data_IF_667495291641
#
_entry.id   IF_667495291641
#
_cell.length_a   1.000
_cell.length_b   1.000
_cell.length_c   1.000
_cell.angle_alpha   90.00
_cell.angle_beta   90.00
_cell.angle_gamma   90.00
#
_symmetry.space_group_name_H-M   'P 1'
#
loop_
_entity.id
_entity.type
_entity.pdbx_description
1 polymer ?
#
# COMPACT_ATOMS: atom_id res chain seq x y z
N UNK A 1 -37.42 16.56 6.64
CA UNK A 1 -36.09 15.74 7.58
C UNK A 1 -34.62 16.75 6.47
N UNK A 2 -34.08 17.34 7.08
CA UNK A 2 -32.61 17.62 6.43
C UNK A 2 -31.73 16.72 7.40
N UNK A 3 -32.05 15.64 5.89
CA UNK A 3 -30.27 14.57 6.31
C UNK A 3 -29.24 15.60 6.29
N UNK A 4 -28.92 15.89 7.46
CA UNK A 4 -27.66 16.40 7.84
C UNK A 4 -26.09 15.59 7.18
N UNK A 5 -26.05 16.21 6.05
CA UNK A 5 -24.76 15.41 5.61
C UNK A 5 -23.45 15.37 6.17
N UNK A 6 -22.98 14.36 5.72
CA UNK A 6 -22.03 13.65 6.78
C UNK A 6 -20.80 14.69 6.26
N UNK A 7 -20.32 14.49 7.04
CA UNK A 7 -18.66 15.19 7.01
C UNK A 7 -17.51 15.25 6.10
N UNK A 8 -17.68 13.80 6.45
CA UNK A 8 -16.39 12.51 5.98
C UNK A 8 -17.45 11.21 5.66
N UNK A 9 -16.46 10.21 4.44
CA UNK A 9 -17.14 9.61 4.21
C UNK A 9 -15.59 8.64 4.00
N UNK A 10 -16.25 7.55 4.72
CA UNK A 10 -15.06 6.86 4.88
C UNK A 10 -15.45 5.43 4.13
N UNK A 11 -14.43 5.22 2.94
CA UNK A 11 -14.68 4.40 1.91
C UNK A 11 -13.71 2.84 2.35
N UNK A 12 -14.44 1.91 1.85
CA UNK A 12 -13.41 0.50 2.66
C UNK A 12 -13.33 -0.16 1.20
N UNK A 13 -12.70 -0.40 0.52
CA UNK A 13 -12.70 -1.62 -0.77
C UNK A 13 -11.99 -2.66 0.18
N UNK A 14 -13.32 -3.51 -0.28
CA UNK A 14 -13.41 -4.67 -0.32
C UNK A 14 -13.27 -6.20 -0.54
N UNK A 15 -12.39 -7.06 -0.60
CA UNK A 15 -12.29 -8.06 -1.55
C UNK A 15 -12.20 -9.35 -0.55
N UNK A 16 -12.64 -10.47 -0.31
CA UNK A 16 -12.27 -12.01 -0.18
C UNK A 16 -11.53 -11.63 1.53
N UNK A 17 -12.19 -10.60 2.26
CA UNK A 17 -12.06 -10.27 3.77
C UNK A 17 -12.73 -11.03 5.09
N UNK A 18 -13.36 -12.13 4.67
CA UNK A 18 -14.20 -12.62 5.89
C UNK A 18 -13.71 -12.58 7.43
N UNK A 19 -12.29 -13.15 6.92
CA UNK A 19 -11.81 -13.08 8.69
C UNK A 19 -11.19 -11.85 9.21
N UNK A 20 -11.54 -10.26 8.43
CA UNK A 20 -11.24 -9.07 8.98
C UNK A 20 -11.93 -8.31 8.93
N UNK A 21 -12.81 -8.43 8.03
CA UNK A 21 -14.07 -7.30 7.50
C UNK A 21 -14.78 -6.28 8.93
N UNK A 22 -15.16 -7.64 9.81
CA UNK A 22 -15.66 -6.99 11.15
C UNK A 22 -14.79 -6.46 12.25
N UNK A 23 -13.81 -7.36 12.23
CA UNK A 23 -13.05 -6.19 13.40
C UNK A 23 -12.25 -4.66 12.74
N UNK A 24 -12.96 -5.00 10.96
CA UNK A 24 -12.07 -3.28 10.47
C UNK A 24 -13.62 -2.61 10.94
N UNK A 25 -14.72 -2.84 10.59
CA UNK A 25 -15.78 -1.97 10.71
C UNK A 25 -16.04 -1.37 12.27
N UNK A 26 -16.12 -2.63 13.41
CA UNK A 26 -16.01 -2.59 14.77
C UNK A 26 -14.98 -1.05 15.02
N UNK A 27 -13.90 -1.48 14.64
CA UNK A 27 -12.85 0.02 14.78
C UNK A 27 -13.18 1.22 13.97
N UNK A 28 -13.67 1.31 13.08
CA UNK A 28 -14.51 2.14 12.27
C UNK A 28 -15.67 3.05 13.11
N UNK A 29 -16.36 2.26 13.33
CA UNK A 29 -17.78 2.55 14.46
C UNK A 29 -17.03 3.00 16.20
N UNK A 30 -15.63 2.48 16.05
CA UNK A 30 -15.84 3.24 17.19
C UNK A 30 -14.89 4.49 17.60
N UNK A 31 -14.36 5.22 15.91
CA UNK A 31 -14.11 7.08 15.69
C UNK A 31 -14.83 7.60 16.59
N UNK A 32 -14.00 8.99 17.37
CA UNK A 32 -15.24 9.74 17.63
C UNK A 32 -15.07 10.93 16.55
N UNK A 33 -16.52 10.63 15.94
CA UNK A 33 -16.91 11.55 15.22
C UNK A 33 -16.37 12.82 15.04
N UNK A 34 -16.08 13.44 13.93
CA UNK A 34 -16.07 14.99 13.30
C UNK A 34 -16.88 15.73 13.60
N UNK A 35 -17.22 17.37 13.66
CA UNK A 35 -18.18 17.90 13.24
C UNK A 35 -18.88 17.94 12.18
N UNK A 36 -20.36 17.56 12.20
CA UNK A 36 -21.12 17.03 10.31
C UNK A 36 -21.39 15.35 10.78
N UNK A 37 -20.46 14.74 11.79
CA UNK A 37 -20.41 12.85 11.47
C UNK A 37 -19.48 12.71 10.52
N UNK A 38 -19.75 11.41 10.31
CA UNK A 38 -19.27 10.69 9.14
C UNK A 38 -20.45 9.33 8.44
N UNK A 39 -20.26 8.88 7.50
CA UNK A 39 -20.94 7.76 6.93
C UNK A 39 -19.69 5.97 6.01
N UNK A 40 -19.88 5.57 6.57
CA UNK A 40 -19.39 4.32 6.27
C UNK A 40 -19.85 3.65 4.67
N UNK A 41 -18.89 3.68 3.61
CA UNK A 41 -19.15 3.00 2.57
C UNK A 41 -18.30 1.92 2.37
N UNK A 42 -18.30 0.56 2.61
CA UNK A 42 -17.82 -0.79 1.84
C UNK A 42 -17.99 -1.02 0.30
N UNK A 43 -17.03 -1.20 -0.22
CA UNK A 43 -17.30 -1.14 -1.84
C UNK A 43 -17.02 -2.72 -2.01
N UNK A 44 -17.29 -3.45 -2.26
CA UNK A 44 -17.18 -5.18 -2.00
C UNK A 44 -17.09 -5.89 -3.28
N UNK A 45 -16.23 -6.17 -4.23
CA UNK A 45 -15.43 -6.59 -5.03
C UNK A 45 -16.03 -7.59 -5.38
N UNK A 46 -17.27 -8.33 -5.43
CA UNK A 46 -17.72 -10.07 -5.51
C UNK A 46 -16.88 -10.67 -5.00
N UNK A 47 -16.78 -10.75 -3.54
CA UNK A 47 -16.20 -11.95 -2.74
C UNK A 47 -17.26 -12.74 -2.41
N UNK A 48 -16.16 -14.23 -2.65
CA UNK A 48 -16.64 -14.99 -2.57
C UNK A 48 -16.33 -16.39 -1.17
N UNK A 49 -15.65 -15.81 -0.27
CA UNK A 49 -15.42 -16.35 0.52
C UNK A 49 -16.17 -15.92 1.90
N UNK A 50 -17.35 -15.48 2.21
CA UNK A 50 -18.13 -15.66 3.28
C UNK A 50 -18.57 -13.86 3.84
N UNK A 51 -17.65 -13.13 3.12
CA UNK A 51 -17.22 -11.80 3.15
C UNK A 51 -19.00 -10.83 3.16
N UNK A 52 -19.47 -11.20 1.90
CA UNK A 52 -20.82 -10.54 1.84
C UNK A 52 -21.87 -10.87 2.81
N UNK A 53 -21.64 -12.27 3.30
CA UNK A 53 -22.67 -12.87 4.40
C UNK A 53 -22.38 -12.02 5.69
N UNK A 54 -21.11 -11.32 6.03
CA UNK A 54 -20.41 -10.96 6.99
C UNK A 54 -21.18 -8.96 7.03
N UNK A 55 -21.06 -9.12 5.65
CA UNK A 55 -21.15 -7.62 5.90
C UNK A 55 -23.25 -7.37 5.65
N UNK A 56 -23.69 -8.17 5.24
CA UNK A 56 -25.40 -8.39 5.60
C UNK A 56 -25.48 -8.32 7.24
N UNK A 57 -24.88 -9.03 7.76
CA UNK A 57 -25.04 -9.00 9.06
C UNK A 57 -24.66 -7.86 10.17
N UNK A 58 -23.51 -7.08 9.33
CA UNK A 58 -22.97 -5.79 10.20
C UNK A 58 -24.21 -4.73 9.60
N UNK A 59 -24.55 -5.04 8.83
CA UNK A 59 -25.54 -4.12 8.15
C UNK A 59 -26.75 -3.99 9.34
N UNK A 60 -27.32 -5.02 9.56
CA UNK A 60 -28.46 -5.26 10.60
C UNK A 60 -28.30 -4.72 11.73
N UNK A 61 -26.82 -4.68 11.92
CA UNK A 61 -26.25 -4.43 13.28
C UNK A 61 -25.89 -2.41 13.34
N UNK A 62 -25.78 -1.81 11.96
CA UNK A 62 -25.46 -0.73 11.41
C UNK A 62 -26.14 -0.07 10.56
N UNK A 63 -27.51 0.30 10.42
CA UNK A 63 -28.35 0.14 9.07
C UNK A 63 -28.03 1.53 8.25
N UNK A 64 -27.04 2.69 8.86
CA UNK A 64 -26.19 3.14 7.94
C UNK A 64 -24.96 2.77 6.85
N UNK A 65 -24.52 1.41 7.32
CA UNK A 65 -23.86 0.92 6.47
C UNK A 65 -24.16 0.71 5.22
N UNK A 66 -23.59 1.77 4.15
CA UNK A 66 -24.03 1.20 2.78
C UNK A 66 -22.43 0.61 2.27
N UNK A 67 -23.49 -0.67 1.79
CA UNK A 67 -22.66 -1.72 1.14
C UNK A 67 -23.16 -1.36 -0.81
N UNK A 68 -21.55 -1.32 -1.40
CA UNK A 68 -21.48 -1.28 -2.83
C UNK A 68 -21.03 -2.60 -3.55
N UNK A 69 -21.58 -2.73 -4.62
CA UNK A 69 -21.24 -3.99 -5.39
C UNK A 69 -20.21 -3.47 -6.70
N UNK A 70 -19.17 -3.73 -6.34
CA UNK A 70 -17.70 -4.18 -7.24
C UNK A 70 -17.63 -4.82 -8.43
N UNK A 71 -18.44 -4.88 -9.47
CA UNK A 71 -18.27 -5.96 -10.57
C UNK A 71 -16.90 -5.93 -10.99
N UNK A 72 -15.94 -5.24 -11.28
CA UNK A 72 -14.66 -5.20 -11.69
C UNK A 72 -13.31 -5.48 -10.92
N UNK A 73 -13.95 -5.60 -9.65
CA UNK A 73 -13.30 -6.34 -8.72
C UNK A 73 -11.86 -6.21 -8.41
N UNK A 74 -11.54 -4.14 -8.61
CA UNK A 74 -10.14 -3.90 -8.31
C UNK A 74 -10.42 -2.85 -7.60
N UNK A 75 -9.22 -2.23 -6.99
CA UNK A 75 -9.32 -1.23 -5.98
C UNK A 75 -9.68 0.48 -6.61
N UNK A 76 -9.16 0.49 -7.58
CA UNK A 76 -9.55 2.07 -8.25
C UNK A 76 -10.90 2.14 -8.49
N UNK A 77 -11.33 1.43 -8.93
CA UNK A 77 -13.18 1.16 -9.76
C UNK A 77 -13.81 1.03 -8.49
N UNK A 78 -13.05 0.41 -7.01
CA UNK A 78 -14.16 0.47 -5.86
C UNK A 78 -14.12 1.98 -4.93
N UNK A 79 -12.97 2.43 -5.31
CA UNK A 79 -12.62 4.00 -5.40
C UNK A 79 -13.91 5.01 -5.68
N UNK A 80 -13.79 4.77 -7.06
CA UNK A 80 -14.39 5.58 -7.93
C UNK A 80 -15.46 5.54 -7.66
N UNK A 81 -16.24 4.51 -7.16
CA UNK A 81 -17.84 3.96 -7.15
C UNK A 81 -18.33 4.29 -5.77
N UNK A 82 -17.25 4.50 -4.87
CA UNK A 82 -17.45 5.05 -3.50
C UNK A 82 -17.11 6.66 -3.71
N UNK A 83 -16.22 7.22 -3.94
CA UNK A 83 -16.31 8.07 -4.19
C UNK A 83 -17.26 9.04 -4.83
N UNK A 84 -18.48 8.63 -5.98
CA UNK A 84 -19.45 8.84 -6.76
C UNK A 84 -20.30 9.05 -5.76
N UNK A 85 -20.73 7.72 -4.88
CA UNK A 85 -21.98 7.53 -4.11
C UNK A 85 -21.77 8.84 -2.99
N UNK A 86 -20.38 9.00 -2.20
CA UNK A 86 -20.29 9.69 -1.52
C UNK A 86 -20.99 10.67 -1.14
N UNK A 87 -21.37 11.40 -0.07
CA UNK A 87 -21.75 12.53 0.59
C UNK A 87 -20.87 13.86 0.90
N UNK A 88 -19.82 13.30 2.01
CA UNK A 88 -18.82 14.24 2.62
C UNK A 88 -18.26 14.58 1.79
N UNK A 89 -17.65 15.82 2.32
CA UNK A 89 -16.84 16.71 1.82
C UNK A 89 -15.64 16.34 1.27
N UNK A 90 -15.06 15.56 2.81
CA UNK A 90 -13.96 14.68 2.99
C UNK A 90 -13.80 13.21 2.63
N UNK A 91 -13.14 12.51 1.61
CA UNK A 91 -13.18 10.84 1.63
C UNK A 91 -11.70 10.60 2.14
N UNK A 92 -12.29 9.66 2.84
CA UNK A 92 -10.94 9.15 3.50
C UNK A 92 -10.92 7.46 3.61
N UNK A 93 -10.39 6.99 2.78
CA UNK A 93 -9.92 5.67 2.52
C UNK A 93 -9.86 4.93 3.80
N UNK A 94 -9.83 3.34 4.20
CA UNK A 94 -9.65 2.75 5.00
C UNK A 94 -9.69 1.59 4.08
N UNK A 95 -8.09 0.70 4.95
CA UNK A 95 -8.09 -0.33 3.55
C UNK A 95 -8.64 -1.75 5.11
N UNK A 96 -8.95 -3.01 5.19
CA UNK A 96 -9.46 -3.83 5.93
C UNK A 96 -8.88 -4.12 7.19
N UNK A 97 -7.35 -4.67 6.76
CA UNK A 97 -6.19 -4.99 7.24
C UNK A 97 -5.28 -3.66 8.19
N UNK A 98 -5.85 -2.76 8.05
CA UNK A 98 -5.32 -1.48 9.66
C UNK A 98 -6.47 -1.67 10.51
N UNK A 99 -5.75 -1.42 11.66
CA UNK A 99 -6.32 -0.53 12.74
C UNK A 99 -5.55 0.98 13.20
N UNK A 100 -6.96 1.77 13.17
CA UNK A 100 -6.66 3.63 13.49
C UNK A 100 -6.92 3.69 14.58
N UNK A 101 -6.36 4.93 14.83
CA UNK A 101 -6.85 5.44 16.40
C UNK A 101 -8.50 5.89 16.39
N UNK A 102 -8.64 6.16 17.60
CA UNK A 102 -10.15 6.69 17.40
C UNK A 102 -10.12 8.31 17.26
N UNK A 103 -9.48 8.96 17.60
CA UNK A 103 -9.43 10.20 16.78
C UNK A 103 -9.18 10.27 15.46
N UNK A 104 -8.70 9.42 14.95
CA UNK A 104 -8.10 9.34 13.11
C UNK A 104 -9.05 10.05 12.46
N UNK A 105 -10.11 10.34 12.08
CA UNK A 105 -11.36 11.27 11.18
C UNK A 105 -10.88 12.78 11.56
N UNK A 106 -10.82 13.12 13.18
CA UNK A 106 -10.94 14.51 13.36
C UNK A 106 -9.31 14.93 13.21
N UNK A 107 -8.28 13.99 13.49
CA UNK A 107 -6.75 14.37 13.08
C UNK A 107 -6.48 14.37 11.84
N UNK A 108 -6.69 13.65 10.83
CA UNK A 108 -6.69 13.84 9.34
C UNK A 108 -7.53 15.66 9.17
N UNK A 109 -8.79 15.52 9.34
CA UNK A 109 -9.48 16.79 9.00
C UNK A 109 -8.48 17.98 9.60
N UNK A 110 -8.50 18.13 10.90
CA UNK A 110 -7.43 18.89 11.36
C UNK A 110 -6.63 19.31 10.87
N UNK A 111 -5.76 18.39 10.14
CA UNK A 111 -4.13 18.19 9.41
C UNK A 111 -4.48 19.15 8.38
N UNK A 112 -5.76 18.66 7.74
CA UNK A 112 -6.10 18.76 6.13
C UNK A 112 -6.45 20.60 5.98
N UNK A 113 -7.22 21.07 7.33
CA UNK A 113 -7.43 22.40 7.26
C UNK A 113 -6.48 23.14 7.63
N UNK A 114 -5.45 22.84 8.56
CA UNK A 114 -4.60 23.77 9.13
C UNK A 114 -3.43 24.05 8.14
N UNK A 115 -3.08 22.60 7.23
CA UNK A 115 -2.18 23.19 6.40
C UNK A 115 -2.53 23.16 4.76
N UNK A 116 -4.12 23.35 5.05
CA UNK A 116 -4.25 23.52 3.15
C UNK A 116 -4.20 22.67 2.49
N UNK A 117 -4.14 21.48 2.54
CA UNK A 117 -3.86 20.30 2.09
C UNK A 117 -5.09 19.39 1.27
N UNK A 118 -4.92 18.95 0.28
CA UNK A 118 -5.47 18.39 -0.51
C UNK A 118 -6.03 16.77 -0.53
N UNK A 119 -4.98 16.53 0.09
CA UNK A 119 -4.54 14.80 0.59
C UNK A 119 -3.67 15.13 1.88
N UNK A 120 -3.70 14.48 3.34
CA UNK A 120 -3.51 14.15 4.26
C UNK A 120 -3.49 12.70 4.73
N UNK A 121 -2.61 12.49 5.21
CA UNK A 121 -2.22 10.65 6.10
C UNK A 121 -1.74 10.86 6.95
N UNK A 122 -1.32 9.69 7.83
CA UNK A 122 -0.66 9.35 8.53
C UNK A 122 0.58 7.64 8.42
N UNK A 123 0.98 7.69 9.14
CA UNK A 123 2.28 6.69 9.03
C UNK A 123 1.76 5.17 9.40
N UNK A 124 1.94 4.79 8.23
CA UNK A 124 1.97 3.01 8.82
C UNK A 124 2.60 1.99 9.67
N UNK A 125 2.45 2.19 10.98
CA UNK A 125 2.95 1.12 11.99
C UNK A 125 2.90 -0.44 11.86
N UNK A 126 3.84 -0.97 10.99
CA UNK A 126 3.45 -2.47 10.75
C UNK A 126 3.63 -3.12 11.98
N UNK A 127 2.56 -4.10 12.01
CA UNK A 127 2.40 -4.93 13.47
C UNK A 127 2.34 -6.48 12.84
N UNK A 128 2.34 -7.54 13.35
CA UNK A 128 1.80 -8.79 13.21
C UNK A 128 1.93 -9.44 14.41
N UNK A 129 1.12 -10.79 14.38
CA UNK A 129 0.93 -11.56 15.53
C UNK A 129 1.33 -12.93 15.33
N UNK A 130 1.32 -13.62 13.92
CA UNK A 130 2.65 -14.13 13.31
C UNK A 130 4.16 -14.15 13.64
N UNK A 131 4.31 -15.19 13.51
CA UNK A 131 6.07 -15.34 13.45
C UNK A 131 6.54 -14.70 12.35
N UNK A 132 6.02 -14.97 10.72
CA UNK A 132 6.02 -14.74 9.38
C UNK A 132 5.45 -13.12 9.07
N UNK A 133 4.30 -12.53 10.04
CA UNK A 133 3.87 -11.54 9.90
C UNK A 133 4.60 -10.14 11.06
N UNK A 134 5.43 -11.19 12.13
CA UNK A 134 6.51 -9.82 13.25
C UNK A 134 7.59 -9.72 12.02
N UNK A 135 8.14 -10.54 11.60
CA UNK A 135 9.26 -10.61 10.25
C UNK A 135 9.12 -9.78 9.41
N UNK A 136 7.97 -9.81 8.09
CA UNK A 136 7.86 -8.75 7.33
C UNK A 136 7.34 -7.42 7.97
N UNK A 137 7.54 -7.40 9.46
CA UNK A 137 6.54 -5.92 9.73
C UNK A 137 8.02 -5.41 10.07
N UNK A 138 9.18 -5.98 10.61
CA UNK A 138 10.29 -5.68 11.15
C UNK A 138 11.16 -5.09 9.72
N UNK A 139 11.30 -6.20 8.77
CA UNK A 139 11.64 -5.79 7.74
C UNK A 139 11.21 -4.44 6.97
N UNK A 140 10.05 -3.94 6.88
CA UNK A 140 9.52 -2.54 6.62
C UNK A 140 9.75 -1.88 7.40
N UNK A 141 10.45 -1.86 8.74
CA UNK A 141 11.79 -0.59 8.85
C UNK A 141 12.98 -0.50 8.39
N UNK A 142 13.27 -1.74 7.59
CA UNK A 142 14.50 -1.24 7.22
C UNK A 142 14.64 -0.59 5.70
N UNK A 143 15.37 0.76 5.54
CA UNK A 143 15.31 1.49 4.78
C UNK A 143 15.98 0.72 3.53
N UNK A 144 16.68 -0.15 4.14
CA UNK A 144 17.37 -0.97 2.70
C UNK A 144 15.93 -1.72 1.95
N UNK A 145 14.93 -2.29 2.66
CA UNK A 145 14.41 -3.13 2.15
C UNK A 145 13.28 -2.95 1.35
N UNK A 146 12.91 -1.15 1.44
CA UNK A 146 11.70 -0.05 1.59
C UNK A 146 12.25 1.01 0.59
N UNK A 147 13.54 1.14 0.69
CA UNK A 147 14.00 2.37 0.16
C UNK A 147 13.25 3.80 0.67
N UNK A 148 13.36 3.65 2.60
CA UNK A 148 12.70 4.95 3.48
C UNK A 148 11.50 4.83 3.04
N UNK A 149 10.55 4.43 2.39
CA UNK A 149 8.99 4.63 2.08
C UNK A 149 8.50 4.13 3.69
N UNK A 150 8.60 3.59 4.46
CA UNK A 150 7.89 3.28 5.96
C UNK A 150 8.89 3.68 6.99
N UNK A 151 9.30 5.01 7.15
CA UNK A 151 9.78 5.71 7.89
C UNK A 151 9.01 6.14 9.16
N UNK A 152 9.29 5.69 10.17
CA UNK A 152 8.61 6.65 11.75
C UNK A 152 9.62 7.44 11.70
N UNK A 153 8.50 8.45 11.64
CA UNK A 153 9.24 9.88 11.29
C UNK A 153 8.55 10.84 12.67
N UNK A 154 8.60 9.81 13.77
CA UNK A 154 8.31 10.50 14.95
C UNK A 154 6.87 11.87 15.12
N UNK A 155 7.14 13.04 15.05
CA UNK A 155 6.62 13.98 15.13
C UNK A 155 6.15 14.84 14.24
N UNK A 156 6.94 14.36 12.75
CA UNK A 156 7.10 15.23 11.71
C UNK A 156 5.52 15.04 11.35
N UNK A 157 5.41 16.69 10.24
CA UNK A 157 4.53 16.99 9.98
C UNK A 157 4.84 17.75 8.43
N UNK A 158 4.87 17.35 7.32
CA UNK A 158 5.28 17.57 6.07
C UNK A 158 4.65 16.96 4.74
N UNK A 159 5.57 17.69 3.49
CA UNK A 159 5.23 17.35 2.35
C UNK A 159 5.59 15.58 2.28
N UNK A 160 5.44 14.76 1.27
CA UNK A 160 4.86 13.93 0.86
C UNK A 160 5.19 13.45 -0.21
N UNK A 161 5.25 12.62 -1.46
CA UNK A 161 5.03 12.49 -2.98
C UNK A 161 3.34 11.16 -2.78
N UNK A 162 3.19 10.24 -1.59
CA UNK A 162 1.89 9.87 -1.31
C UNK A 162 2.27 9.63 0.04
N UNK A 163 0.68 9.37 0.61
CA UNK A 163 0.68 8.99 1.69
C UNK A 163 -0.46 7.59 1.18
N UNK A 164 -0.34 6.80 2.59
CA UNK A 164 -1.33 5.65 2.72
C UNK A 164 -2.64 5.83 2.87
N UNK A 165 -3.78 5.46 2.42
CA UNK A 165 -4.82 5.60 2.50
C UNK A 165 -5.18 7.05 2.30
N UNK A 166 -4.99 7.83 2.65
CA UNK A 166 -5.30 9.46 2.88
C UNK A 166 -6.69 9.91 2.93
N UNK A 167 -6.79 11.36 3.31
CA UNK A 167 -7.81 12.03 3.50
C UNK A 167 -7.75 12.84 2.52
N UNK A 168 -9.07 12.86 1.60
CA UNK A 168 -8.75 13.97 0.48
C UNK A 168 -9.87 14.62 0.60
N UNK A 169 -9.87 16.47 0.26
CA UNK A 169 -11.02 16.80 -0.32
C UNK A 169 -11.91 15.77 -1.26
N UNK A 170 -13.31 15.72 -1.18
CA UNK A 170 -13.82 14.98 -2.34
C UNK A 170 -13.75 15.99 -3.86
N UNK A 171 -14.07 17.25 -3.51
CA UNK A 171 -14.12 18.41 -4.76
C UNK A 171 -12.41 18.41 -5.70
N UNK A 172 -11.27 17.85 -4.84
CA UNK A 172 -10.04 17.95 -5.47
C UNK A 172 -10.13 16.33 -6.04
N UNK A 173 -10.59 15.57 -6.02
CA UNK A 173 -10.26 14.31 -5.87
C UNK A 173 -11.50 13.73 -7.60
N UNK A 174 -12.13 14.95 -7.49
CA UNK A 174 -13.09 15.01 -8.72
C UNK A 174 -12.58 15.88 -9.71
N UNK A 175 -11.63 16.89 -9.65
CA UNK A 175 -11.20 17.66 -10.44
C UNK A 175 -9.71 17.44 -10.80
N UNK A 176 -9.18 16.25 -10.27
CA UNK A 176 -8.12 15.34 -10.73
C UNK A 176 -8.43 14.44 -11.29
N UNK A 177 -9.52 14.27 -11.38
CA UNK A 177 -10.12 13.12 -12.58
C UNK A 177 -10.22 11.55 -11.77
N UNK A 178 -10.09 11.57 -10.46
CA UNK A 178 -10.54 10.20 -9.93
C UNK A 178 -9.67 8.99 -9.86
N UNK A 179 -9.67 8.17 -9.12
CA UNK A 179 -8.42 6.94 -9.90
C UNK A 179 -8.16 6.42 -10.98
N UNK A 180 -7.58 6.19 -11.81
CA UNK A 180 -6.88 5.22 -12.67
C UNK A 180 -7.18 3.66 -12.91
N UNK A 181 -8.17 3.89 -13.38
CA UNK A 181 -8.66 2.39 -13.35
C UNK A 181 -8.02 1.29 -14.17
N UNK A 182 -7.27 1.97 -14.97
CA UNK A 182 -6.13 1.27 -16.06
C UNK A 182 -4.98 0.90 -14.31
N UNK A 183 -4.83 1.48 -13.13
CA UNK A 183 -3.86 1.21 -12.34
C UNK A 183 -4.01 0.11 -10.96
N UNK A 184 -3.93 -0.82 -11.64
CA UNK A 184 -4.46 -2.39 -10.19
C UNK A 184 -3.34 -2.20 -9.37
N UNK A 185 -2.23 -1.29 -8.88
CA UNK A 185 -1.76 -1.49 -8.31
C UNK A 185 -0.81 -0.31 -8.22
N UNK A 186 -0.28 0.45 -7.55
CA UNK A 186 0.27 1.73 -7.11
C UNK A 186 -0.64 2.91 -6.96
N UNK A 187 -1.93 3.23 -7.46
CA UNK A 187 -3.07 3.89 -7.65
C UNK A 187 -2.91 4.98 -6.91
N UNK A 188 -2.83 5.05 -5.69
CA UNK A 188 -2.28 5.77 -4.43
C UNK A 188 -1.10 7.00 -4.90
N UNK A 189 -0.15 6.07 -5.26
CA UNK A 189 1.19 7.02 -5.99
C UNK A 189 0.90 7.63 -7.33
N UNK A 190 -0.25 7.24 -7.93
CA UNK A 190 -0.18 8.02 -9.39
C UNK A 190 -1.05 9.17 -8.95
N UNK A 191 -2.71 8.91 -8.04
CA UNK A 191 -3.24 10.11 -7.86
C UNK A 191 -2.31 11.14 -7.13
N UNK A 192 -1.56 10.36 -6.55
CA UNK A 192 -1.03 11.98 -5.71
C UNK A 192 0.18 12.48 -6.57
N UNK A 193 1.03 11.46 -7.81
CA UNK A 193 1.36 12.36 -8.48
C UNK A 193 0.41 13.40 -9.60
N UNK A 194 -0.63 13.37 -9.88
CA UNK A 194 -1.46 14.19 -10.55
C UNK A 194 -1.44 15.40 -9.93
N UNK A 195 -2.35 14.83 -8.31
CA UNK A 195 -2.63 15.55 -7.41
C UNK A 195 -1.81 17.01 -7.25
N UNK A 196 -0.38 16.67 -7.36
CA UNK A 196 1.08 17.45 -7.38
C UNK A 196 1.29 17.95 -8.34
N UNK A 197 1.12 17.31 -9.78
CA UNK A 197 1.25 18.15 -11.02
C UNK A 197 0.42 19.02 -10.89
N UNK A 198 -0.84 19.29 -10.95
CA UNK A 198 -2.04 20.35 -10.31
C UNK A 198 -1.76 21.76 -9.70
N UNK A 199 -0.48 21.54 -8.75
CA UNK A 199 -0.31 22.53 -7.65
C UNK A 199 -0.82 21.83 -6.52
N UNK A 200 -1.38 20.53 -6.07
CA UNK A 200 -1.88 20.25 -4.98
C UNK A 200 -0.83 19.59 -4.01
N UNK A 201 -1.26 19.97 -2.56
CA UNK A 201 -0.76 19.20 -1.10
C UNK A 201 -0.58 18.19 -1.15
N UNK A 202 0.56 17.07 -0.81
CA UNK A 202 0.44 16.07 0.12
C UNK A 202 0.64 16.14 1.06
N UNK A 203 0.37 15.67 2.37
CA UNK A 203 0.91 15.72 3.57
C UNK A 203 1.22 14.88 4.86
N UNK A 204 2.14 14.66 5.01
CA UNK A 204 1.92 13.21 5.92
C UNK A 204 1.74 13.83 7.56
N UNK A 205 1.54 12.91 8.59
CA UNK A 205 1.68 13.36 10.13
C UNK A 205 2.69 11.71 10.26
N UNK A 206 3.26 11.93 11.42
CA UNK A 206 4.39 10.76 11.92
C UNK A 206 3.46 10.72 13.15
N UNK A 207 2.56 11.97 13.39
CA UNK A 207 1.59 11.67 14.84
C UNK A 207 0.48 10.91 14.19
N UNK A 208 -0.38 10.41 13.31
CA UNK A 208 -1.54 9.81 13.17
C UNK A 208 -0.89 8.57 12.85
N UNK A 209 -0.98 7.37 14.01
CA UNK A 209 -0.50 5.75 13.41
C UNK A 209 -1.41 5.42 13.26
N UNK A 210 -0.90 4.44 11.96
CA UNK A 210 -1.90 3.66 12.02
C UNK A 210 -1.31 1.94 11.74
N UNK A 211 -2.16 1.16 12.28
CA UNK A 211 -1.22 0.05 12.71
C UNK A 211 -2.01 -0.83 11.71
N UNK A 212 -0.76 -1.40 10.51
CA UNK A 212 -1.02 -2.58 9.62
C UNK A 212 -0.55 -3.68 9.57
N UNK A 213 -1.40 -5.02 9.46
CA UNK A 213 -0.77 -6.23 9.26
C UNK A 213 -0.74 -6.87 7.83
N UNK A 214 1.33 -6.98 7.51
CA UNK A 214 1.47 -7.59 6.81
C UNK A 214 0.52 -9.32 6.40
N UNK A 215 1.37 -9.58 4.96
CA UNK A 215 0.88 -10.78 4.77
C UNK A 215 1.26 -11.81 5.92
N UNK A 216 0.39 -13.06 5.86
CA UNK A 216 0.51 -14.00 6.42
C UNK A 216 1.35 -15.16 6.47
N UNK A 217 2.20 -14.83 4.83
CA UNK A 217 2.88 -15.93 4.57
C UNK A 217 4.03 -15.12 3.75
N UNK A 218 5.22 -15.96 3.39
CA UNK A 218 6.18 -15.31 2.30
C UNK A 218 6.02 -15.65 0.49
N UNK A 219 5.07 -16.61 0.32
CA UNK A 219 4.20 -16.44 -0.80
C UNK A 219 3.50 -15.73 -0.98
N UNK A 220 2.49 -14.71 -0.16
CA UNK A 220 1.57 -14.13 -0.34
C UNK A 220 2.09 -13.02 -0.66
N UNK A 221 3.52 -12.50 0.35
CA UNK A 221 4.63 -11.67 0.11
C UNK A 221 4.80 -11.30 -1.10
N UNK A 222 6.02 -12.57 -1.82
CA UNK A 222 6.84 -12.28 -3.14
C UNK A 222 5.11 -12.02 -3.75
N UNK A 223 4.23 -12.43 -3.79
CA UNK A 223 2.57 -12.02 -4.96
C UNK A 223 2.96 -10.60 -5.10
N UNK A 224 3.00 -9.97 -3.90
CA UNK A 224 2.40 -8.38 -3.86
C UNK A 224 3.73 -7.70 -4.45
N UNK A 225 5.17 -7.82 -3.60
CA UNK A 225 5.77 -7.13 -3.90
C UNK A 225 6.26 -7.73 -6.10
N UNK A 226 5.94 -8.86 -5.97
CA UNK A 226 5.71 -8.93 -7.46
C UNK A 226 5.05 -8.01 -8.41
N UNK A 227 3.55 -7.58 -7.96
CA UNK A 227 3.15 -6.50 -8.44
C UNK A 227 3.25 -5.57 -8.43
N UNK A 228 3.78 -4.98 -7.50
CA UNK A 228 4.45 -3.90 -7.22
C UNK A 228 5.30 -3.48 -7.99
N UNK A 229 6.51 -4.39 -8.42
CA UNK A 229 7.15 -4.00 -9.27
C UNK A 229 6.74 -3.89 -10.69
N UNK A 230 6.42 -4.78 -10.68
CA UNK A 230 5.55 -4.68 -12.88
C UNK A 230 4.80 -3.46 -12.58
N UNK A 231 4.05 -2.74 -11.81
CA UNK A 231 2.88 -2.13 -11.74
C UNK A 231 3.52 -0.39 -11.75
N UNK A 232 5.00 -0.55 -11.01
CA UNK A 232 5.60 0.74 -11.10
C UNK A 232 6.28 1.20 -12.41
N UNK A 233 6.68 0.26 -13.20
CA UNK A 233 6.96 0.57 -14.61
C UNK A 233 6.04 1.69 -15.25
N UNK A 234 4.38 1.43 -14.98
CA UNK A 234 3.67 1.82 -15.45
C UNK A 234 3.56 3.35 -15.16
N UNK A 235 3.29 3.43 -13.90
CA UNK A 235 3.67 4.61 -12.95
C UNK A 235 4.59 5.40 -13.68
N UNK A 236 5.73 5.25 -13.83
CA UNK A 236 7.33 5.52 -13.89
C UNK A 236 6.91 6.47 -15.23
N UNK A 237 6.16 5.36 -16.22
CA UNK A 237 5.65 5.39 -17.58
C UNK A 237 5.38 6.76 -17.32
N UNK A 238 4.01 7.04 -17.23
CA UNK A 238 2.77 7.91 -16.65
C UNK A 238 3.41 9.28 -16.23
N UNK A 239 4.37 9.55 -15.51
CA UNK A 239 4.76 9.86 -14.21
C UNK A 239 6.64 9.84 -14.47
N UNK A 240 7.52 10.40 -15.25
CA UNK A 240 8.77 9.98 -15.55
C UNK A 240 9.80 11.41 -14.63
N UNK A 241 9.46 12.02 -14.04
CA UNK A 241 10.03 13.03 -13.46
C UNK A 241 9.90 12.38 -12.00
N UNK A 242 9.29 11.59 -12.01
CA UNK A 242 8.91 10.93 -10.13
C UNK A 242 9.66 9.89 -10.07
N UNK A 243 10.89 9.47 -11.14
CA UNK A 243 11.18 8.12 -11.13
C UNK A 243 12.27 8.35 -10.27
N UNK A 244 12.83 7.67 -9.06
CA UNK A 244 13.69 7.74 -8.35
C UNK A 244 14.82 6.80 -8.71
N UNK A 245 16.43 7.03 -8.57
CA UNK A 245 17.18 5.60 -8.55
C UNK A 245 16.79 4.75 -7.68
N UNK A 246 15.74 4.17 -6.35
CA UNK A 246 15.64 3.40 -6.06
C UNK A 246 14.92 2.37 -6.95
N UNK A 247 14.22 2.58 -7.52
CA UNK A 247 12.70 2.02 -8.39
C UNK A 247 14.02 0.94 -8.68
N UNK A 248 15.07 1.41 -9.07
CA UNK A 248 15.61 0.41 -10.09
C UNK A 248 17.02 -0.39 -9.62
N UNK A 249 17.03 -0.35 -8.57
CA UNK A 249 17.92 -1.01 -7.81
C UNK A 249 17.73 -2.75 -7.87
N UNK A 250 15.95 -3.05 -6.99
CA UNK A 250 16.03 -3.99 -7.26
C UNK A 250 15.98 -4.64 -8.65
N UNK A 251 15.73 -4.42 -9.71
CA UNK A 251 15.42 -4.72 -11.44
C UNK A 251 17.27 -5.17 -11.42
N UNK A 252 18.33 -4.23 -11.51
CA UNK A 252 19.23 -4.08 -11.45
C UNK A 252 19.82 -5.56 -10.57
N UNK A 253 19.61 -5.44 -9.06
CA UNK A 253 19.83 -6.76 -8.50
C UNK A 253 19.61 -8.07 -9.39
N UNK A 254 19.04 -8.04 -9.61
CA UNK A 254 17.98 -9.53 -10.48
C UNK A 254 18.78 -9.45 -11.83
N UNK A 255 18.55 -8.91 -12.69
CA UNK A 255 19.47 -8.55 -13.71
C UNK A 255 20.71 -9.10 -13.30
N UNK A 256 21.32 -8.73 -12.61
CA UNK A 256 22.70 -8.71 -12.11
C UNK A 256 23.08 -10.07 -11.91
N UNK A 257 22.32 -10.73 -11.16
CA UNK A 257 22.10 -12.15 -10.86
C UNK A 257 21.82 -12.75 -11.82
N UNK A 258 21.29 -13.32 -13.21
CA UNK A 258 20.58 -13.73 -13.81
C UNK A 258 21.85 -13.75 -14.97
N UNK A 259 22.51 -12.49 -15.09
CA UNK A 259 23.61 -12.07 -16.09
C UNK A 259 25.01 -12.86 -15.81
N UNK A 260 25.48 -12.41 -14.65
CA UNK A 260 26.54 -12.89 -13.76
C UNK A 260 26.47 -14.83 -13.72
N UNK A 261 25.22 -14.96 -13.80
CA UNK A 261 24.88 -16.70 -13.07
C UNK A 261 25.05 -17.09 -14.52
N UNK A 262 24.55 -16.79 -15.60
CA UNK A 262 24.77 -17.12 -16.92
C UNK A 262 26.20 -17.03 -17.03
N UNK A 263 26.73 -15.97 -17.19
CA UNK A 263 28.27 -16.09 -17.80
C UNK A 263 29.20 -16.94 -17.03
N UNK A 264 28.97 -17.16 -15.45
CA UNK A 264 29.55 -18.33 -14.44
C UNK A 264 30.12 -19.60 -15.32
N UNK A 265 28.78 -20.19 -16.15
CA UNK A 265 29.20 -20.93 -16.59
C UNK A 265 29.95 -21.26 -17.68
N UNK A 266 30.26 -20.17 -18.62
CA UNK A 266 31.61 -20.00 -19.79
C UNK A 266 33.35 -19.70 -19.32
N UNK A 267 32.94 -18.71 -17.79
CA UNK A 267 34.35 -17.90 -17.81
C UNK A 267 33.96 -18.11 -15.96
N UNK A 268 35.61 -18.53 -15.42
CA UNK A 268 36.04 -18.66 -14.26
C UNK A 268 36.19 -17.03 -13.51
N UNK A 269 36.71 -16.19 -14.23
CA UNK A 269 36.37 -14.84 -14.03
C UNK A 269 35.03 -14.01 -13.53
N UNK A 270 34.32 -14.73 -14.02
CA UNK A 270 32.47 -14.66 -14.38
C UNK A 270 32.02 -15.34 -13.01
N UNK A 271 32.59 -16.61 -12.79
CA UNK A 271 31.86 -17.41 -11.86
C UNK A 271 32.76 -16.62 -10.51
N UNK A 272 33.76 -15.47 -10.69
CA UNK A 272 34.35 -15.29 -9.33
C UNK A 272 33.36 -13.83 -9.07
N UNK A 273 33.55 -12.87 -10.02
CA UNK A 273 32.16 -11.98 -10.36
C UNK A 273 31.25 -11.90 -9.47
N UNK A 274 30.55 -13.54 -9.80
CA UNK A 274 29.09 -13.87 -9.69
C UNK A 274 28.93 -13.94 -8.03
N UNK A 275 30.14 -15.12 -7.59
CA UNK A 275 30.34 -14.87 -6.10
C UNK A 275 30.66 -13.56 -5.56
N UNK A 276 31.42 -12.87 -5.99
CA UNK A 276 31.49 -11.76 -5.14
C UNK A 276 30.11 -10.94 -5.04
N UNK A 277 29.71 -10.87 -6.35
CA UNK A 277 28.36 -10.24 -6.25
C UNK A 277 27.03 -10.65 -4.89
N UNK A 278 26.90 -11.99 -5.14
CA UNK A 278 26.12 -12.95 -4.72
C UNK A 278 26.43 -12.57 -3.38
N UNK A 279 27.65 -12.63 -2.52
CA UNK A 279 28.21 -12.85 -1.33
C UNK A 279 28.07 -11.60 -0.81
N UNK A 280 28.59 -10.22 -1.47
CA UNK A 280 28.35 -8.69 -0.95
C UNK A 280 26.84 -8.27 -0.62
N UNK A 281 25.80 -9.27 -1.60
CA UNK A 281 24.13 -8.96 -1.26
C UNK A 281 23.77 -9.58 -0.12
N UNK A 282 24.41 -10.52 -0.15
CA UNK A 282 24.22 -11.81 1.15
C UNK A 282 24.79 -11.03 2.52
N UNK A 283 25.94 -10.51 2.45
CA UNK A 283 26.66 -9.91 3.47
C UNK A 283 25.63 -8.83 4.05
N UNK A 284 25.00 -7.83 3.05
CA UNK A 284 24.81 -6.32 3.41
C UNK A 284 23.36 -6.75 3.86
N UNK A 285 22.34 -7.61 3.19
CA UNK A 285 21.31 -8.16 3.91
C UNK A 285 21.35 -8.82 4.67
N UNK A 286 22.21 -9.16 5.42
CA UNK A 286 22.17 -10.27 6.70
C UNK A 286 23.13 -9.14 7.88
N UNK A 287 23.42 -8.24 7.82
CA UNK A 287 24.14 -7.23 8.56
C UNK A 287 23.00 -6.27 9.00
N UNK A 288 21.95 -6.17 7.41
CA UNK A 288 20.83 -4.92 7.70
C UNK A 288 19.54 -5.88 8.66
N UNK A 289 19.34 -7.14 8.62
CA UNK A 289 18.67 -7.97 9.06
C UNK A 289 19.02 -8.27 10.28
N UNK A 290 19.80 -8.42 11.18
CA UNK A 290 20.58 -8.23 12.43
C UNK A 290 20.40 -6.98 13.54
N UNK A 291 20.78 -6.16 12.10
CA UNK A 291 20.63 -4.37 13.05
C UNK A 291 18.92 -4.70 12.91
N UNK A 292 18.37 -5.11 12.80
CA UNK A 292 16.70 -4.76 12.64
C UNK A 292 15.82 -5.58 13.70
N UNK A 293 16.59 -7.17 13.43
CA UNK A 293 16.30 -7.90 14.61
C UNK A 293 16.66 -7.59 16.34
N UNK A 294 17.85 -7.40 16.29
CA UNK A 294 18.95 -7.20 17.75
C UNK A 294 17.55 -5.99 18.48
N UNK A 295 17.09 -4.86 17.86
CA UNK A 295 16.52 -3.93 18.42
C UNK A 295 15.19 -4.48 19.02
N UNK A 296 14.20 -5.76 18.46
CA UNK A 296 13.33 -6.05 19.20
C UNK A 296 13.59 -7.60 19.30
N UNK A 297 13.86 -8.54 18.62
CA UNK A 297 14.16 -10.03 18.69
C UNK A 297 14.66 -10.93 17.77
N UNK A 298 16.12 -11.39 18.10
CA UNK A 298 17.22 -12.04 17.10
C UNK A 298 16.23 -13.33 17.23
N UNK A 299 15.43 -13.72 17.90
CA UNK A 299 14.79 -15.02 17.25
C UNK A 299 13.97 -14.61 15.41
N UNK A 300 13.50 -13.47 15.94
CA UNK A 300 13.00 -12.62 14.11
C UNK A 300 14.45 -12.83 13.00
N UNK A 301 15.40 -12.64 13.44
CA UNK A 301 16.36 -12.16 12.42
C UNK A 301 16.36 -13.38 10.97
N UNK A 302 16.09 -15.24 10.74
CA UNK A 302 16.24 -15.79 9.93
C UNK A 302 14.82 -15.31 8.66
N UNK A 303 14.14 -15.26 9.94
CA UNK A 303 12.58 -14.19 8.89
C UNK A 303 12.44 -13.11 8.51
N UNK A 304 12.97 -12.26 8.85
CA UNK A 304 13.66 -10.89 8.64
C UNK A 304 14.53 -10.66 7.24
N UNK A 305 15.84 -11.78 7.37
CA UNK A 305 16.10 -12.15 6.24
C UNK A 305 15.76 -12.35 4.93
N UNK A 306 14.50 -13.19 5.27
CA UNK A 306 14.02 -14.26 3.88
C UNK A 306 12.93 -13.02 3.57
N UNK A 307 12.61 -11.89 4.30
CA UNK A 307 11.59 -11.33 4.16
C UNK A 307 12.60 -9.99 3.22
N UNK A 308 13.66 -9.73 3.51
CA UNK A 308 14.32 -8.97 2.56
C UNK A 308 14.36 -9.31 1.12
N UNK A 309 15.01 -10.17 1.27
CA UNK A 309 15.02 -11.08 0.13
C UNK A 309 14.08 -11.19 -0.49
N UNK A 310 12.64 -11.85 -0.02
CA UNK A 310 12.06 -11.97 -0.91
C UNK A 310 11.07 -10.43 -1.61
N UNK A 311 11.31 -9.23 -0.75
CA UNK A 311 10.66 -8.13 -1.04
C UNK A 311 12.14 -7.37 -2.25
N UNK A 312 13.32 -7.76 -2.46
CA UNK A 312 14.13 -7.17 -3.54
C UNK A 312 13.68 -7.96 -4.76
N UNK A 313 13.81 -9.67 -4.17
CA UNK A 313 13.84 -10.98 -5.92
C UNK A 313 12.23 -10.11 -6.41
N UNK A 314 11.52 -10.64 -5.64
CA UNK A 314 10.40 -10.11 -6.66
C UNK A 314 9.47 -9.31 -6.91
N UNK A 315 9.98 -7.77 -6.24
CA UNK A 315 10.17 -6.36 -6.94
C UNK A 315 11.03 -6.56 -8.12
N UNK A 316 12.12 -6.94 -7.91
CA UNK A 316 12.71 -6.86 -9.46
C UNK A 316 12.80 -7.40 -10.35
N UNK A 317 12.49 -8.91 -10.55
CA UNK A 317 11.42 -9.62 -11.43
C UNK A 317 10.02 -8.89 -11.90
N UNK A 318 9.42 -8.49 -10.47
CA UNK A 318 8.28 -7.90 -11.26
C UNK A 318 8.31 -6.61 -12.42
N UNK A 319 9.51 -5.58 -11.75
CA UNK A 319 9.98 -4.55 -12.42
C UNK A 319 10.41 -4.87 -13.73
N UNK A 320 11.59 -6.18 -14.17
CA UNK A 320 11.71 -6.51 -15.30
C UNK A 320 10.80 -7.00 -16.35
N UNK A 321 9.88 -8.20 -15.75
CA UNK A 321 8.71 -7.89 -16.80
C UNK A 321 7.86 -6.98 -16.97
N UNK A 322 7.61 -5.73 -16.67
CA UNK A 322 6.72 -4.94 -16.78
C UNK A 322 7.62 -4.27 -17.66
N UNK A 323 8.83 -4.26 -17.16
CA UNK A 323 9.86 -3.49 -18.87
C UNK A 323 9.37 -3.98 -19.70
N UNK A 324 9.89 -5.46 -19.80
CA UNK A 324 9.37 -6.25 -21.55
C UNK A 324 8.40 -6.50 -21.40
N UNK A 325 7.20 -6.44 -20.71
CA UNK A 325 5.90 -6.09 -21.35
C UNK A 325 5.60 -4.93 -21.99
N UNK A 326 5.48 -3.83 -21.39
CA UNK A 326 5.53 -2.70 -22.14
C UNK A 326 6.74 -2.16 -23.42
N UNK A 327 7.89 -2.73 -23.67
CA UNK A 327 8.70 -3.11 -24.70
C UNK A 327 8.39 -3.55 -25.96
N UNK A 328 7.34 -5.16 -25.59
CA UNK A 328 6.99 -6.18 -26.59
C UNK A 328 5.60 -5.96 -26.36
N UNK A 329 4.36 -4.45 -25.88
CA UNK A 329 3.11 -4.63 -26.07
C UNK A 329 2.65 -6.47 -25.60
N UNK A 330 2.92 -6.62 -24.06
CA UNK A 330 2.91 -8.46 -23.97
C UNK A 330 1.76 -7.76 -22.88
N UNK A 331 0.51 -8.26 -23.28
CA UNK A 331 -0.53 -8.27 -22.18
C UNK A 331 -0.63 -9.63 -21.18
N UNK A 332 -0.06 -9.29 -19.85
CA UNK A 332 0.03 -10.12 -19.20
C UNK A 332 -0.77 -10.38 -17.76
N UNK A 333 -2.16 -11.53 -18.56
CA UNK A 333 -3.34 -11.17 -17.52
C UNK A 333 -3.29 -11.80 -16.09
N UNK A 334 -1.88 -12.27 -15.49
CA UNK A 334 -1.58 -12.71 -14.09
C UNK A 334 -1.33 -11.65 -13.07
N UNK A 335 -0.84 -10.70 -13.52
CA UNK A 335 -0.82 -9.26 -13.08
C UNK A 335 -2.04 -8.45 -12.80
N UNK A 336 -3.08 -8.78 -13.73
CA UNK A 336 -4.30 -7.77 -13.56
C UNK A 336 -5.18 -8.62 -12.11
N UNK A 337 -4.67 -9.92 -11.85
CA UNK A 337 -4.98 -10.39 -10.64
C UNK A 337 -4.70 -9.67 -9.30
N UNK A 338 -5.61 -10.00 -8.37
CA UNK A 338 -5.51 -9.48 -6.76
C UNK A 338 -4.26 -10.61 -6.33
N UNK A 339 -3.20 -10.19 -5.77
CA UNK A 339 -2.46 -11.09 -5.07
C UNK A 339 -3.41 -11.58 -3.61
N UNK A 340 -4.38 -12.42 -3.63
CA UNK A 340 -5.57 -12.44 -2.82
C UNK A 340 -5.32 -13.84 -2.67
#
# INVERSE_FOLDING_TARGET
MNAHKAKVSVLIPCRNEVNSIESCLNNIYSFHPPAGGFEVIVIDGMSTDGTRDALFRLKEQHPDLLVIDNLHKTVPHAMNLGILQAQGEYIVRTDVRCVHPQNYLKDLIALSERTNADNVGGVLVPAGNTYVQKSIALSYRSPIAMGGALRDRGDFVGETDAVYGGCFQKKRLLEVGLYDEKMIRNQDDELSFRLRKLGGKVIQSGRIKIQYFPRKSFRQLFKQFLQYGYWKVYVLEKHPRQASWRHFVPAILVSGFAVLGIAAFFSSYALAGFLLYTGSYFLIITAESLRVASKNSLKLWPGVLASISCIHVSFGIGFVIGLISRMFNIKTSWFATLSR
#
